data_IF_184577679214
#
_entry.id   IF_184577679214
#
_cell.length_a   1.000
_cell.length_b   1.000
_cell.length_c   1.000
_cell.angle_alpha   90.00
_cell.angle_beta   90.00
_cell.angle_gamma   90.00
#
_symmetry.space_group_name_H-M   'P 1'
#
loop_
_entity.id
_entity.type
_entity.pdbx_description
1 polymer ?
#
# COMPACT_ATOMS: atom_id res chain seq x y z
N UNK A 1 -0.23 -10.04 -34.94
CA UNK A 1 -0.66 -10.90 -33.86
C UNK A 1 0.50 -10.33 -32.72
N UNK A 2 -0.41 -10.08 -31.21
CA UNK A 2 0.45 -9.54 -29.97
C UNK A 2 0.35 -10.91 -29.61
N UNK A 3 1.91 -11.81 -29.21
CA UNK A 3 1.70 -12.85 -28.46
C UNK A 3 1.86 -12.16 -27.48
N UNK A 4 1.48 -12.35 -25.97
CA UNK A 4 2.33 -12.37 -24.63
C UNK A 4 2.37 -13.89 -23.81
N UNK A 5 3.15 -13.69 -23.36
CA UNK A 5 3.35 -15.09 -22.71
C UNK A 5 3.61 -14.71 -21.08
N UNK A 6 2.77 -15.44 -20.37
CA UNK A 6 2.42 -14.97 -18.84
C UNK A 6 2.74 -16.33 -17.66
N UNK A 7 2.96 -16.07 -16.43
CA UNK A 7 2.91 -16.95 -15.55
C UNK A 7 2.03 -16.43 -14.22
N UNK A 8 1.06 -17.14 -13.98
CA UNK A 8 -0.24 -17.03 -13.23
C UNK A 8 -0.26 -17.56 -11.80
N UNK A 9 0.54 -17.47 -10.90
CA UNK A 9 0.51 -17.84 -9.26
C UNK A 9 -1.32 -17.82 -9.12
N UNK A 10 -1.74 -19.15 -8.69
CA UNK A 10 -3.11 -19.56 -8.00
C UNK A 10 -2.56 -19.22 -6.85
N UNK A 11 -3.85 -18.34 -5.64
CA UNK A 11 -3.30 -18.19 -4.62
C UNK A 11 -3.00 -19.45 -3.56
N UNK A 12 -3.69 -20.65 -3.82
CA UNK A 12 -3.17 -21.71 -3.27
C UNK A 12 -2.11 -22.58 -3.63
N UNK A 13 -1.44 -22.47 -4.36
CA UNK A 13 0.13 -22.56 -4.65
C UNK A 13 0.98 -21.97 -3.53
N UNK A 14 0.81 -20.61 -3.06
CA UNK A 14 1.70 -20.09 -1.98
C UNK A 14 1.95 -20.57 -0.96
N UNK A 15 0.22 -20.60 -0.47
CA UNK A 15 -0.53 -21.64 1.11
C UNK A 15 -0.16 -22.97 1.08
N UNK A 16 -0.14 -23.36 0.22
CA UNK A 16 -0.53 -25.17 -0.20
C UNK A 16 1.33 -25.67 -0.04
N UNK A 17 2.17 -25.04 -0.96
CA UNK A 17 3.39 -25.05 -1.54
C UNK A 17 4.64 -24.61 -0.86
N UNK A 18 4.44 -23.44 -1.31
CA UNK A 18 6.35 -22.50 -0.96
C UNK A 18 5.73 -22.56 0.53
N UNK A 19 4.67 -22.14 1.25
CA UNK A 19 4.76 -21.87 2.68
C UNK A 19 5.10 -22.79 3.75
N UNK A 20 5.19 -23.99 2.71
CA UNK A 20 5.45 -25.56 3.63
C UNK A 20 6.49 -25.75 3.05
N UNK A 21 7.51 -25.77 2.31
CA UNK A 21 8.43 -26.35 1.01
C UNK A 21 9.72 -25.17 2.01
N UNK A 22 8.76 -23.72 2.72
CA UNK A 22 9.76 -22.53 2.43
C UNK A 22 9.00 -21.83 3.70
N UNK A 23 9.11 -22.05 4.80
CA UNK A 23 8.80 -21.56 6.45
C UNK A 23 9.11 -20.29 6.75
N UNK A 24 10.70 -20.11 6.43
CA UNK A 24 11.04 -18.99 6.94
C UNK A 24 10.94 -17.98 5.59
N UNK A 25 10.44 -18.22 4.61
CA UNK A 25 10.10 -17.62 3.66
C UNK A 25 8.77 -16.81 3.72
N UNK A 26 8.99 -15.63 4.79
CA UNK A 26 7.53 -14.58 5.17
C UNK A 26 7.79 -13.46 3.71
N UNK A 27 6.64 -13.74 3.10
CA UNK A 27 6.61 -11.97 2.21
C UNK A 27 5.09 -12.04 1.90
N UNK A 28 4.62 -11.08 1.44
CA UNK A 28 3.48 -10.51 0.84
C UNK A 28 3.46 -11.03 -0.31
N UNK A 29 3.50 -11.93 -0.52
CA UNK A 29 3.37 -12.48 -2.61
C UNK A 29 2.66 -11.01 -3.18
N UNK A 30 1.36 -10.55 -2.82
CA UNK A 30 0.80 -9.61 -3.87
C UNK A 30 1.78 -8.52 -3.84
N UNK A 31 2.30 -8.07 -2.70
CA UNK A 31 2.68 -6.94 -2.12
C UNK A 31 3.86 -6.80 -3.26
N UNK A 32 5.15 -8.21 -3.28
CA UNK A 32 6.03 -8.62 -4.17
C UNK A 32 5.62 -8.14 -5.51
N UNK A 33 4.84 -8.58 -5.93
CA UNK A 33 4.26 -8.76 -7.35
C UNK A 33 3.54 -7.19 -7.97
N UNK A 34 3.19 -6.38 -7.39
CA UNK A 34 2.73 -4.85 -6.95
C UNK A 34 3.90 -4.05 -6.98
N UNK A 35 5.11 -4.79 -6.41
CA UNK A 35 6.33 -3.77 -6.56
C UNK A 35 6.89 -4.21 -7.97
N UNK A 36 7.12 -5.21 -8.86
CA UNK A 36 7.69 -5.85 -10.10
C UNK A 36 7.05 -4.87 -11.30
N UNK A 37 5.29 -5.11 -11.14
CA UNK A 37 4.51 -4.40 -11.94
C UNK A 37 5.14 -2.88 -12.02
N UNK A 38 5.66 -2.11 -11.62
CA UNK A 38 5.95 -0.64 -11.95
C UNK A 38 7.45 -0.79 -12.58
N UNK A 39 7.98 -1.80 -12.54
CA UNK A 39 9.42 -1.61 -12.93
C UNK A 39 9.27 -1.87 -14.59
N UNK A 40 9.66 -0.40 -15.36
CA UNK A 40 9.86 -0.81 -16.55
C UNK A 40 10.84 -1.19 -17.35
N UNK A 41 11.67 -2.02 -16.45
CA UNK A 41 12.89 -2.69 -17.30
C UNK A 41 13.56 -3.85 -16.09
N UNK A 42 13.16 -5.09 -16.46
CA UNK A 42 13.48 -5.96 -15.52
C UNK A 42 13.95 -7.34 -16.56
N UNK A 43 15.32 -7.33 -16.84
CA UNK A 43 15.74 -7.98 -17.89
C UNK A 43 15.64 -9.51 -17.34
N UNK A 44 16.27 -10.09 -16.15
CA UNK A 44 15.75 -11.30 -16.07
C UNK A 44 14.39 -12.37 -16.03
N UNK A 45 13.77 -11.29 -15.91
CA UNK A 45 12.02 -11.82 -16.37
C UNK A 45 11.79 -11.73 -17.15
N UNK A 46 12.18 -11.21 -18.39
CA UNK A 46 12.04 -10.93 -20.39
C UNK A 46 12.71 -11.95 -20.44
N UNK A 47 13.86 -12.19 -20.01
CA UNK A 47 14.96 -13.46 -20.36
C UNK A 47 14.24 -14.82 -20.25
N UNK A 48 13.68 -14.76 -18.49
CA UNK A 48 13.14 -15.88 -18.51
C UNK A 48 11.62 -16.46 -18.76
N UNK A 49 10.85 -15.49 -19.44
CA UNK A 49 9.58 -15.44 -20.19
C UNK A 49 9.89 -15.80 -21.42
N UNK A 50 11.44 -15.56 -22.49
CA UNK A 50 11.77 -15.93 -23.48
C UNK A 50 11.64 -17.45 -23.94
N UNK A 51 12.89 -17.58 -22.51
CA UNK A 51 12.78 -18.91 -22.28
C UNK A 51 11.66 -20.27 -22.41
N UNK A 52 10.71 -19.54 -21.97
CA UNK A 52 9.54 -20.29 -21.84
C UNK A 52 8.72 -20.53 -22.87
N UNK A 53 8.55 -19.28 -23.64
CA UNK A 53 8.00 -19.13 -25.50
C UNK A 53 9.12 -19.91 -26.01
N UNK A 54 10.27 -20.01 -25.95
CA UNK A 54 10.85 -20.98 -26.79
C UNK A 54 11.12 -22.51 -26.61
N UNK A 55 11.23 -22.92 -26.11
CA UNK A 55 11.04 -24.24 -25.06
C UNK A 55 10.35 -25.32 -25.70
N UNK A 56 10.50 -26.60 -26.23
CA UNK A 56 10.05 -27.47 -27.37
C UNK A 56 9.95 -28.80 -26.57
N UNK A 57 9.86 -29.10 -25.52
CA UNK A 57 10.18 -30.24 -24.99
C UNK A 57 8.90 -30.48 -24.20
N UNK A 58 8.14 -31.58 -24.53
CA UNK A 58 7.16 -32.71 -23.95
C UNK A 58 6.99 -33.59 -23.09
N UNK A 59 6.07 -34.16 -22.29
CA UNK A 59 5.77 -35.09 -21.46
C UNK A 59 6.25 -34.80 -20.07
N UNK A 60 6.88 -35.50 -19.21
CA UNK A 60 7.74 -35.08 -18.26
C UNK A 60 8.71 -33.98 -18.35
N UNK A 61 9.95 -33.95 -19.10
CA UNK A 61 10.34 -33.15 -18.99
C UNK A 61 9.87 -31.78 -19.38
N UNK A 62 9.07 -31.25 -19.83
CA UNK A 62 8.57 -30.16 -20.02
C UNK A 62 7.52 -29.96 -18.73
N UNK A 63 7.13 -30.89 -17.64
CA UNK A 63 6.63 -30.22 -16.47
C UNK A 63 7.61 -30.14 -15.74
N UNK A 64 8.89 -30.88 -15.37
CA UNK A 64 10.32 -30.57 -14.93
C UNK A 64 10.47 -28.99 -14.97
N UNK A 65 10.66 -28.94 -16.42
CA UNK A 65 11.53 -27.34 -16.76
C UNK A 65 10.28 -26.37 -16.59
N UNK A 66 9.17 -26.28 -16.96
CA UNK A 66 7.93 -25.19 -16.65
C UNK A 66 7.41 -25.03 -14.74
N UNK A 67 8.05 -26.34 -13.98
CA UNK A 67 7.95 -26.10 -12.66
C UNK A 67 9.08 -25.14 -12.18
N UNK A 68 10.61 -25.47 -12.68
CA UNK A 68 11.59 -24.98 -12.86
C UNK A 68 11.27 -23.64 -12.92
N UNK A 69 11.01 -22.92 -14.26
CA UNK A 69 11.09 -21.80 -14.81
C UNK A 69 9.57 -20.94 -13.58
N UNK A 70 9.22 -21.34 -13.02
CA UNK A 70 7.73 -21.56 -11.97
C UNK A 70 8.45 -20.27 -11.02
N UNK A 71 9.55 -21.41 -10.52
CA UNK A 71 10.07 -21.39 -9.03
C UNK A 71 11.28 -20.17 -9.13
N UNK A 72 11.82 -20.11 -10.66
CA UNK A 72 12.82 -19.17 -10.79
C UNK A 72 12.14 -17.42 -11.01
N UNK A 73 10.93 -17.52 -11.33
CA UNK A 73 9.85 -16.17 -11.52
C UNK A 73 10.21 -15.81 -10.36
N UNK A 74 9.56 -17.00 -9.13
CA UNK A 74 9.19 -16.25 -7.84
C UNK A 74 10.62 -15.84 -7.25
N UNK A 75 11.67 -16.38 -7.16
CA UNK A 75 12.80 -16.06 -6.92
C UNK A 75 13.62 -14.76 -7.13
N UNK A 76 12.61 -14.89 -8.25
CA UNK A 76 13.20 -13.21 -9.04
C UNK A 76 12.64 -12.36 -8.78
N UNK A 77 10.96 -12.51 -8.23
CA UNK A 77 10.15 -11.08 -7.86
C UNK A 77 10.29 -10.85 -6.42
N UNK A 78 10.95 -12.12 -5.67
CA UNK A 78 11.10 -11.79 -4.50
C UNK A 78 12.92 -11.33 -4.11
N UNK A 79 13.71 -11.78 -4.85
CA UNK A 79 15.08 -11.10 -5.23
C UNK A 79 14.62 -9.40 -5.11
N UNK A 80 13.98 -9.16 -6.72
CA UNK A 80 13.46 -7.67 -6.60
C UNK A 80 13.03 -6.72 -5.48
N UNK A 81 12.19 -7.56 -4.66
CA UNK A 81 11.02 -6.66 -3.90
C UNK A 81 11.84 -6.46 -2.29
N UNK A 82 13.21 -7.69 -2.00
CA UNK A 82 13.80 -7.49 -1.26
C UNK A 82 15.28 -6.32 -1.65
N UNK A 83 15.36 -6.12 -2.58
CA UNK A 83 16.33 -5.14 -2.90
C UNK A 83 15.41 -4.11 -2.72
N UNK A 84 14.52 -3.57 -3.11
CA UNK A 84 13.38 -2.12 -3.03
C UNK A 84 13.16 -2.12 -1.81
N UNK A 85 13.06 -3.52 -1.00
CA UNK A 85 12.49 -3.04 0.50
C UNK A 85 13.60 -2.45 1.26
N UNK A 86 14.82 -2.94 0.84
CA UNK A 86 16.43 -2.69 1.33
C UNK A 86 16.78 -1.59 1.21
N UNK A 87 16.84 -0.56 -0.26
CA UNK A 87 16.56 0.50 -0.48
C UNK A 87 15.43 1.35 0.25
N UNK A 88 14.70 0.96 0.58
CA UNK A 88 13.25 1.89 1.29
C UNK A 88 14.19 1.80 2.95
N UNK A 89 14.86 1.10 3.34
CA UNK A 89 15.20 0.71 4.94
C UNK A 89 16.35 1.60 4.91
N UNK A 90 17.34 2.26 4.23
CA UNK A 90 17.69 3.61 4.71
C UNK A 90 17.24 4.44 5.45
N UNK A 91 18.00 4.53 6.36
CA UNK A 91 16.99 5.43 7.28
C UNK A 91 17.24 7.01 6.70
N UNK A 92 15.98 7.56 6.74
CA UNK A 92 15.53 9.17 6.33
C UNK A 92 17.16 10.19 6.43
N UNK A 93 17.37 10.90 5.86
CA UNK A 93 18.62 11.63 6.08
C UNK A 93 17.45 12.74 7.41
N UNK A 94 18.49 13.50 8.25
CA UNK A 94 17.99 14.17 9.32
C UNK A 94 17.33 15.19 8.64
N UNK A 95 17.52 15.53 7.68
CA UNK A 95 16.86 16.82 6.66
C UNK A 95 15.70 16.46 6.31
N UNK A 96 15.67 15.50 5.45
CA UNK A 96 14.14 14.64 4.67
C UNK A 96 13.27 14.21 6.18
N UNK A 97 13.47 13.91 7.17
CA UNK A 97 12.93 13.50 8.46
C UNK A 97 12.23 14.93 8.67
N UNK A 98 13.08 15.87 8.77
CA UNK A 98 12.22 17.05 9.98
C UNK A 98 11.42 17.51 8.49
N UNK A 99 11.70 17.54 7.63
CA UNK A 99 10.73 18.20 6.34
C UNK A 99 9.56 17.50 6.18
N UNK A 100 9.43 15.91 6.40
CA UNK A 100 8.28 15.42 6.56
C UNK A 100 7.69 15.74 7.88
N UNK A 101 8.09 15.48 8.67
CA UNK A 101 7.42 16.21 10.50
C UNK A 101 7.00 17.82 10.18
N UNK A 102 7.24 18.93 8.91
CA UNK A 102 6.45 19.94 8.84
C UNK A 102 5.43 19.55 7.96
N UNK A 103 5.53 18.43 6.72
CA UNK A 103 4.16 18.08 6.22
C UNK A 103 3.11 17.62 7.30
N UNK A 104 3.63 16.80 8.33
CA UNK A 104 2.52 16.25 9.31
C UNK A 104 2.14 17.24 10.02
N UNK A 105 2.74 18.21 10.37
CA UNK A 105 2.10 19.67 11.16
C UNK A 105 1.25 20.03 9.93
N UNK A 106 1.31 20.39 9.14
CA UNK A 106 0.54 21.30 7.88
C UNK A 106 -0.53 20.41 8.13
N UNK A 107 -0.91 19.20 7.64
CA UNK A 107 -1.88 17.88 7.47
C UNK A 107 -2.45 18.09 9.13
N UNK A 108 -1.80 18.30 9.75
CA UNK A 108 -2.33 18.34 11.18
C UNK A 108 -3.65 19.86 11.66
N UNK A 109 -3.17 21.01 11.00
CA UNK A 109 -3.69 22.22 10.98
C UNK A 109 -4.67 22.42 10.01
N UNK A 110 -3.99 21.28 9.18
CA UNK A 110 -5.04 21.96 7.47
C UNK A 110 -6.21 20.72 7.38
N UNK A 111 -6.13 19.45 7.12
CA UNK A 111 -6.97 18.10 7.55
C UNK A 111 -8.26 18.26 6.82
N UNK A 112 -9.21 19.00 7.39
CA UNK A 112 -10.42 19.58 6.95
C UNK A 112 -10.81 20.06 5.38
N UNK A 113 -9.40 20.14 5.47
CA UNK A 113 -9.70 20.90 3.68
C UNK A 113 -9.29 19.94 2.80
N UNK A 114 -9.04 20.61 1.45
CA UNK A 114 -8.28 19.53 0.16
C UNK A 114 -6.96 20.04 0.60
N UNK A 115 -6.18 19.20 0.59
CA UNK A 115 -4.63 19.58 0.36
C UNK A 115 -4.42 18.09 -0.78
N UNK A 116 -3.86 19.50 -2.06
CA UNK A 116 -3.40 19.26 -2.95
C UNK A 116 -1.77 18.44 -2.67
N UNK A 117 -1.53 17.42 -3.37
CA UNK A 117 -0.26 16.68 -2.47
C UNK A 117 0.98 17.62 -3.13
N UNK A 118 0.75 18.23 -4.44
CA UNK A 118 2.03 19.45 -4.90
C UNK A 118 2.29 20.31 -3.61
N UNK A 119 0.88 20.71 -2.88
CA UNK A 119 1.13 21.43 -1.98
C UNK A 119 2.21 21.08 -0.91
N UNK A 120 2.19 19.65 -0.35
CA UNK A 120 2.39 18.86 0.46
C UNK A 120 4.38 18.64 0.08
N UNK A 121 4.57 17.84 -1.06
CA UNK A 121 5.58 18.59 -2.14
C UNK A 121 6.44 19.73 -1.62
N UNK A 122 6.23 20.95 -1.82
CA UNK A 122 6.39 21.84 -1.67
C UNK A 122 6.89 22.14 -0.33
N UNK A 123 6.03 22.15 0.54
CA UNK A 123 6.21 22.35 2.23
C UNK A 123 7.55 21.25 2.70
N UNK A 124 7.41 19.66 1.86
CA UNK A 124 8.68 19.13 2.55
C UNK A 124 9.59 19.65 1.29
N UNK A 125 10.01 20.40 0.62
CA UNK A 125 11.27 21.24 -0.76
C UNK A 125 11.22 19.62 -1.12
N UNK A 126 10.75 18.86 -1.88
CA UNK A 126 10.92 17.35 -2.22
C UNK A 126 10.05 17.28 -3.54
N UNK A 127 10.28 16.70 -4.87
CA UNK A 127 9.24 16.00 -6.35
C UNK A 127 8.27 15.22 -4.95
N UNK A 128 7.01 14.96 -5.86
CA UNK A 128 5.61 14.26 -5.01
C UNK A 128 6.27 12.74 -4.93
N UNK A 129 7.03 12.58 -6.02
CA UNK A 129 7.71 10.69 -6.24
C UNK A 129 8.46 10.82 -4.83
N UNK A 130 9.53 11.99 -4.50
CA UNK A 130 10.19 11.34 -2.90
C UNK A 130 9.61 11.65 -1.99
N UNK A 131 8.21 12.89 -1.77
CA UNK A 131 7.24 12.64 -0.97
C UNK A 131 6.84 12.00 -0.49
N UNK A 132 6.11 11.14 -1.49
CA UNK A 132 5.57 9.93 -1.16
C UNK A 132 6.37 8.32 -0.67
N UNK A 133 7.33 8.19 -1.45
CA UNK A 133 8.45 7.49 -0.97
C UNK A 133 9.11 7.42 0.37
N UNK A 134 9.46 8.77 0.67
CA UNK A 134 9.87 9.16 2.09
C UNK A 134 8.97 9.21 3.11
N UNK A 135 7.87 9.54 2.82
CA UNK A 135 6.31 9.40 3.64
C UNK A 135 5.91 8.12 4.03
N UNK A 136 5.62 7.43 3.19
CA UNK A 136 5.47 5.96 3.37
C UNK A 136 6.07 5.20 4.27
N UNK A 137 7.60 5.27 3.56
CA UNK A 137 9.03 4.87 4.81
C UNK A 137 8.89 5.38 6.07
N UNK A 138 8.53 6.41 6.28
CA UNK A 138 8.97 6.93 7.65
C UNK A 138 7.29 6.46 8.56
N UNK A 139 6.43 6.70 8.28
CA UNK A 139 4.69 6.42 8.62
C UNK A 139 3.78 5.33 8.68
N UNK A 140 4.97 4.09 7.61
CA UNK A 140 3.95 3.05 7.74
C UNK A 140 2.87 2.99 6.58
N UNK A 141 2.64 4.48 5.87
CA UNK A 141 1.10 4.82 5.21
C UNK A 141 1.42 5.68 3.98
N UNK A 142 0.41 5.57 3.17
CA UNK A 142 0.38 7.13 2.15
C UNK A 142 -0.05 8.43 3.06
N UNK A 143 0.04 9.21 2.49
CA UNK A 143 -0.04 10.61 2.35
C UNK A 143 -1.64 10.87 2.83
N UNK A 144 -2.29 10.26 1.92
CA UNK A 144 -3.90 10.06 2.04
C UNK A 144 -4.31 9.22 3.02
N UNK A 145 -3.84 8.28 3.40
CA UNK A 145 -4.23 7.39 4.35
C UNK A 145 -3.49 7.80 5.77
N UNK A 146 -2.57 8.91 5.54
CA UNK A 146 -2.68 9.79 6.95
C UNK A 146 -3.44 10.79 7.42
N UNK A 147 -3.57 11.59 6.15
CA UNK A 147 -4.69 12.98 6.14
C UNK A 147 -6.48 12.09 6.64
N UNK A 148 -6.40 10.48 6.10
CA UNK A 148 -8.03 10.06 6.37
C UNK A 148 -7.78 9.91 7.75
N UNK A 149 -6.96 8.64 8.24
CA UNK A 149 -6.55 8.43 9.83
C UNK A 149 -6.61 9.71 10.68
N UNK A 150 -6.20 11.04 10.53
CA UNK A 150 -6.26 12.54 11.17
C UNK A 150 -7.73 12.85 10.99
N UNK A 151 -8.54 12.85 10.19
CA UNK A 151 -10.21 13.23 10.11
C UNK A 151 -10.96 11.91 10.86
N UNK A 152 -10.43 10.88 10.80
CA UNK A 152 -11.16 9.60 11.31
C UNK A 152 -11.31 10.25 12.75
N UNK A 153 -9.76 10.15 13.49
CA UNK A 153 -9.84 10.47 15.16
C UNK A 153 -10.33 11.51 15.55
N UNK A 154 -10.62 12.67 15.00
CA UNK A 154 -10.88 14.18 15.02
C UNK A 154 -12.70 13.63 15.07
N UNK A 155 -13.16 13.15 14.18
CA UNK A 155 -14.35 12.66 14.14
C UNK A 155 -14.82 11.41 15.36
N UNK A 156 -13.80 10.83 15.82
CA UNK A 156 -14.02 9.66 17.06
C UNK A 156 -14.12 11.16 18.42
N UNK A 157 -13.23 11.62 18.08
CA UNK A 157 -13.77 12.72 19.36
C UNK A 157 -14.67 13.53 19.19
N UNK A 158 -15.19 14.16 17.92
CA UNK A 158 -16.72 15.01 18.18
C UNK A 158 -17.52 14.20 18.37
N UNK A 159 -17.47 13.10 18.09
CA UNK A 159 -18.69 11.79 18.45
C UNK A 159 -18.96 11.85 19.32
N UNK A 160 -17.79 11.78 20.71
CA UNK A 160 -17.90 11.80 22.27
C UNK A 160 -18.50 12.58 23.12
N UNK A 161 -17.85 13.90 22.14
CA UNK A 161 -17.54 15.34 23.11
C UNK A 161 -18.68 16.29 22.48
N UNK A 162 -19.38 15.81 21.32
CA UNK A 162 -20.27 16.82 21.04
C UNK A 162 -21.76 16.26 20.81
N UNK A 163 -22.66 17.25 20.64
CA UNK A 163 -23.98 16.75 20.24
C UNK A 163 -24.16 16.83 18.68
N UNK A 164 -22.93 17.44 18.00
CA UNK A 164 -23.28 17.68 16.58
C UNK A 164 -23.84 16.41 15.68
N UNK A 165 -24.33 16.81 14.64
CA UNK A 165 -25.04 15.97 13.68
C UNK A 165 -24.39 15.50 12.64
N UNK A 166 -24.48 13.59 12.71
CA UNK A 166 -23.48 13.71 11.28
C UNK A 166 -22.91 14.13 10.08
N UNK A 167 -24.30 15.24 9.96
CA UNK A 167 -23.52 15.91 8.72
C UNK A 167 -22.81 16.99 9.21
N UNK A 168 -22.75 17.65 10.36
CA UNK A 168 -21.95 19.04 10.70
C UNK A 168 -20.48 18.01 10.80
N UNK A 169 -20.58 16.92 11.61
CA UNK A 169 -18.94 16.35 11.93
C UNK A 169 -18.46 15.88 10.28
N UNK A 170 -19.48 15.48 9.29
CA UNK A 170 -18.86 15.51 8.09
C UNK A 170 -17.92 16.71 7.64
N UNK A 171 -18.94 17.82 7.98
CA UNK A 171 -18.05 18.94 7.41
C UNK A 171 -17.16 19.46 7.72
N UNK A 172 -16.69 20.06 9.09
CA UNK A 172 -15.70 19.89 9.85
C UNK A 172 -14.59 18.95 9.93
N UNK A 173 -15.11 17.35 9.12
CA UNK A 173 -13.72 16.94 9.35
C UNK A 173 -13.31 16.91 7.64
N UNK A 174 -13.83 17.52 6.86
CA UNK A 174 -13.71 17.85 5.66
C UNK A 174 -14.42 17.18 4.45
N UNK A 175 -15.44 16.18 4.78
CA UNK A 175 -16.21 15.40 3.98
C UNK A 175 -17.45 15.70 3.31
N UNK A 176 -17.97 16.24 2.38
CA UNK A 176 -19.38 16.77 1.25
C UNK A 176 -20.44 16.43 1.91
N UNK A 177 -20.51 15.19 2.16
CA UNK A 177 -21.87 14.17 2.73
C UNK A 177 -21.76 13.15 4.29
N UNK A 178 -22.45 13.11 4.58
CA UNK A 178 -22.35 12.61 5.69
C UNK A 178 -22.07 11.16 5.27
N UNK A 179 -23.09 10.54 4.02
CA UNK A 179 -23.07 8.93 3.61
C UNK A 179 -21.03 8.68 3.58
N UNK A 180 -20.49 9.66 2.99
CA UNK A 180 -18.87 9.21 2.94
C UNK A 180 -18.42 9.50 3.48
N UNK A 181 -18.53 10.31 4.66
CA UNK A 181 -18.00 10.38 6.17
C UNK A 181 -18.61 8.63 7.09
N UNK A 182 -19.39 8.24 6.93
CA UNK A 182 -20.24 7.37 7.47
C UNK A 182 -19.74 5.20 6.71
N UNK A 183 -19.12 5.37 5.55
CA UNK A 183 -18.65 4.42 4.80
C UNK A 183 -17.15 4.25 5.24
N UNK A 184 -16.54 5.97 5.23
CA UNK A 184 -14.92 5.93 5.43
C UNK A 184 -15.04 5.22 7.40
N UNK A 185 -15.45 6.07 8.09
CA UNK A 185 -15.79 5.87 9.78
C UNK A 185 -15.89 4.23 9.91
N UNK A 186 -16.42 3.85 9.26
CA UNK A 186 -17.03 1.99 9.25
C UNK A 186 -16.38 0.94 9.24
N UNK A 187 -15.52 1.95 7.29
CA UNK A 187 -14.39 1.40 7.22
C UNK A 187 -13.08 0.95 8.21
N UNK A 188 -12.83 2.51 8.79
CA UNK A 188 -11.56 2.54 10.02
C UNK A 188 -12.10 1.90 11.05
N UNK A 189 -12.93 1.59 11.67
CA UNK A 189 -13.86 1.51 13.13
C UNK A 189 -14.45 -0.16 13.23
N UNK A 190 -15.03 -0.35 12.17
CA UNK A 190 -15.89 -1.50 12.16
C UNK A 190 -17.05 -1.18 12.06
N UNK A 191 -17.85 -0.24 12.79
CA UNK A 191 -18.91 0.15 12.86
C UNK A 191 -19.19 1.83 12.36
N UNK A 192 -20.24 1.72 12.51
CA UNK A 192 -21.29 2.90 12.13
C UNK A 192 -20.85 4.16 13.02
N UNK A 193 -20.92 5.47 12.15
CA UNK A 193 -20.49 6.71 13.37
C UNK A 193 -21.68 6.51 14.85
N UNK A 194 -22.85 6.55 14.53
CA UNK A 194 -24.09 6.57 15.41
C UNK A 194 -24.20 5.74 16.26
N UNK A 195 -23.47 4.27 15.91
CA UNK A 195 -23.26 3.21 17.10
C UNK A 195 -22.07 3.55 17.43
N UNK A 196 -20.72 3.66 17.29
CA UNK A 196 -19.92 4.31 18.07
C UNK A 196 -20.43 5.38 18.87
N UNK A 197 -20.74 6.49 18.52
CA UNK A 197 -21.67 7.69 19.89
C UNK A 197 -22.31 6.99 20.54
N UNK A 198 -22.76 5.41 20.37
CA UNK A 198 -23.90 5.38 21.47
C UNK A 198 -23.27 4.31 22.57
N UNK A 199 -21.87 3.83 22.00
CA UNK A 199 -21.38 2.92 23.04
C UNK A 199 -20.21 4.18 23.65
N UNK A 200 -19.81 4.60 23.05
CA UNK A 200 -18.81 5.42 24.01
C UNK A 200 -19.35 6.50 24.96
N UNK A 201 -21.22 7.10 24.64
CA UNK A 201 -21.57 7.33 26.20
C UNK A 201 -22.09 6.44 26.94
N UNK A 202 -21.88 5.32 26.50
CA UNK A 202 -22.42 4.79 28.04
C UNK A 202 -21.93 3.76 29.05
N UNK A 203 -20.38 4.17 28.87
CA UNK A 203 -19.63 3.59 29.44
C UNK A 203 -18.93 4.83 30.14
#
# INVERSE_FOLDING_TARGET
>A
PIHSVGVEILPNYYDDFLKKQYPDLYFDLPSAFQSVDQATDFPAMSRLLFEIENYRGEGAAAALFYEAKVTEAIALVVDAWKRQSQKQERPLSAEDAERLQNVVSYIADHYAFDIPLERLANIACMSESKLKSCFRRQFGCSVTQHIQGRRMSQAEHLLINTDFTMGQIAQMIGYTTSSRFAELFKKSTGILPNEYRKLARRG
#
